data_IF_037651958935
#
_entry.id   IF_037651958935
#
_cell.length_a   1.000
_cell.length_b   1.000
_cell.length_c   1.000
_cell.angle_alpha   90.00
_cell.angle_beta   90.00
_cell.angle_gamma   90.00
#
_symmetry.space_group_name_H-M   'P 1'
#
loop_
_entity.id
_entity.type
_entity.pdbx_description
1 polymer ?
#
# COMPACT_ATOMS: atom_id res chain seq x y z
N UNK A 1 2.32 0.06 10.37
CA UNK A 1 2.41 0.16 11.49
C UNK A 1 2.07 -0.36 12.13
N UNK A 2 0.78 -1.03 12.83
CA UNK A 2 0.63 -1.90 14.71
C UNK A 2 1.69 -2.77 14.38
N UNK A 3 1.55 -3.83 13.78
CA UNK A 3 2.55 -4.66 14.10
C UNK A 3 4.26 -4.19 14.32
N UNK A 4 4.37 -3.39 13.76
CA UNK A 4 5.77 -2.82 14.38
C UNK A 4 5.96 -2.32 15.45
N UNK A 5 4.51 -1.93 16.05
CA UNK A 5 4.49 -1.03 17.35
C UNK A 5 4.41 -1.99 18.26
N UNK A 6 3.52 -3.60 17.86
CA UNK A 6 3.74 -4.18 18.93
C UNK A 6 4.70 -5.10 19.13
N UNK A 7 5.13 -5.36 17.85
CA UNK A 7 7.11 -6.32 18.09
C UNK A 7 7.84 -4.96 18.86
N UNK A 8 7.92 -3.83 19.03
CA UNK A 8 8.59 -2.94 19.78
C UNK A 8 8.60 -3.46 21.34
N UNK A 9 6.87 -3.45 21.51
CA UNK A 9 6.09 -3.66 22.41
C UNK A 9 7.06 -4.60 23.52
N UNK A 10 6.61 -5.97 22.65
CA UNK A 10 7.37 -7.34 22.93
C UNK A 10 8.83 -7.16 23.42
N UNK A 11 9.59 -6.48 22.24
CA UNK A 11 10.76 -6.50 22.80
C UNK A 11 11.51 -5.35 24.23
N UNK A 12 10.73 -4.06 23.95
CA UNK A 12 10.51 -3.17 25.31
C UNK A 12 10.32 -3.93 26.97
N UNK A 13 9.46 -4.92 26.44
CA UNK A 13 8.79 -5.50 27.65
C UNK A 13 10.02 -6.88 28.13
N UNK A 14 10.41 -7.53 27.64
CA UNK A 14 11.45 -8.59 27.77
C UNK A 14 10.79 -9.80 27.15
N UNK A 15 9.70 -9.39 26.64
CA UNK A 15 9.15 -10.90 26.02
C UNK A 15 9.80 -11.56 24.45
N UNK A 16 10.34 -11.08 24.00
CA UNK A 16 11.30 -11.67 22.70
C UNK A 16 12.69 -10.49 22.88
N UNK A 17 13.60 -11.32 22.16
CA UNK A 17 14.58 -10.21 22.09
C UNK A 17 14.64 -9.56 20.91
N UNK A 18 14.33 -10.73 19.68
CA UNK A 18 14.11 -10.45 18.20
C UNK A 18 12.85 -10.53 17.87
N UNK A 19 12.32 -9.48 17.33
CA UNK A 19 10.76 -10.00 16.81
C UNK A 19 10.63 -9.51 15.04
N UNK A 20 10.20 -10.38 13.99
CA UNK A 20 9.79 -10.25 12.59
C UNK A 20 8.38 -9.54 12.53
N UNK A 21 8.36 -8.28 12.13
CA UNK A 21 7.23 -7.31 12.10
C UNK A 21 6.68 -7.32 11.12
N UNK A 22 5.42 -7.36 10.03
CA UNK A 22 5.14 -7.13 8.91
C UNK A 22 3.30 -7.26 8.62
N UNK A 23 3.06 -7.17 7.30
CA UNK A 23 1.86 -7.16 6.55
C UNK A 23 1.51 -7.57 5.58
N UNK A 24 0.54 -8.43 4.85
CA UNK A 24 0.06 -8.58 4.08
C UNK A 24 -1.17 -8.05 3.65
N UNK A 25 -1.62 -8.33 1.91
CA UNK A 25 -2.81 -7.99 1.95
C UNK A 25 -3.30 -8.71 0.07
N UNK A 26 -4.13 -9.68 0.20
CA UNK A 26 -4.75 -9.75 -0.94
C UNK A 26 -5.89 -8.69 -2.07
N UNK A 27 -5.25 -7.73 -2.50
CA UNK A 27 -6.01 -6.39 -3.09
C UNK A 27 -6.40 -7.02 -4.10
N UNK A 28 -6.73 -8.60 -4.97
CA UNK A 28 -7.34 -8.73 -5.89
C UNK A 28 -8.67 -9.73 -5.62
N UNK A 29 -8.74 -9.66 -3.82
CA UNK A 29 -9.63 -10.81 -3.38
C UNK A 29 -10.30 -9.20 -2.46
N UNK A 30 -10.41 -8.15 -2.18
CA UNK A 30 -10.94 -7.57 -1.15
C UNK A 30 -12.05 -7.23 -1.82
N UNK A 31 -13.31 -7.25 -0.85
CA UNK A 31 -14.93 -6.98 -1.04
C UNK A 31 -15.05 -5.47 -1.76
N UNK A 32 -16.04 -5.37 -2.19
CA UNK A 32 -17.11 -4.30 -1.92
C UNK A 32 -18.06 -4.05 -1.47
N UNK A 33 -17.96 -2.60 -0.73
CA UNK A 33 -19.23 -2.52 0.37
C UNK A 33 -20.40 -1.88 0.15
N UNK A 34 -21.79 -2.76 0.19
CA UNK A 34 -22.89 -2.31 0.22
C UNK A 34 -23.44 -1.69 1.90
N UNK A 35 -22.73 -0.48 2.21
CA UNK A 35 -22.75 0.49 3.38
C UNK A 35 -24.74 0.31 4.01
N UNK A 36 -25.37 0.33 2.91
CA UNK A 36 -26.87 0.52 3.65
C UNK A 36 -27.85 -0.46 3.41
N UNK A 37 -27.20 -1.89 2.68
CA UNK A 37 -27.36 -2.88 2.51
C UNK A 37 -28.57 -3.51 3.45
N UNK A 38 -27.94 -3.78 4.54
CA UNK A 38 -28.40 -4.37 5.99
C UNK A 38 -29.55 -3.68 6.66
N UNK A 39 -30.23 -2.36 6.43
CA UNK A 39 -31.00 -1.61 6.50
C UNK A 39 -32.31 -1.48 5.36
N UNK A 40 -31.82 -1.56 4.11
CA UNK A 40 -32.26 -1.85 2.94
C UNK A 40 -32.46 -0.37 2.21
N UNK A 41 -32.24 -0.25 0.66
CA UNK A 41 -32.30 1.05 -0.09
C UNK A 41 -33.86 1.85 -0.22
N UNK A 42 -34.61 1.93 0.20
CA UNK A 42 -35.74 2.28 0.98
C UNK A 42 -36.07 3.29 -0.28
N UNK A 43 -35.14 4.09 -1.30
CA UNK A 43 -35.84 5.33 -2.23
C UNK A 43 -34.33 6.15 -2.29
N UNK A 44 -34.19 6.13 -4.27
CA UNK A 44 -33.16 6.17 -4.57
C UNK A 44 -32.25 5.57 -4.87
N UNK A 45 -30.82 5.94 -5.08
CA UNK A 45 -29.68 4.83 -5.58
C UNK A 45 -28.96 4.40 -4.03
N UNK A 46 -28.23 4.01 -4.72
CA UNK A 46 -27.15 3.34 -3.53
C UNK A 46 -25.66 3.16 -3.96
N UNK A 47 -24.88 3.48 -3.20
CA UNK A 47 -23.24 3.70 -4.12
C UNK A 47 -22.71 2.18 -3.32
N UNK A 48 -21.71 1.74 -4.65
CA UNK A 48 -21.04 0.45 -4.54
C UNK A 48 -19.60 0.86 -3.73
N UNK A 49 -18.82 0.55 -2.73
CA UNK A 49 -17.75 1.33 -2.27
C UNK A 49 -16.44 0.53 -2.63
N UNK A 50 -15.37 0.38 -3.36
CA UNK A 50 -14.61 -0.49 -4.09
C UNK A 50 -13.36 -0.38 -2.27
N UNK A 51 -13.27 -1.27 -1.60
CA UNK A 51 -12.50 -1.52 -0.05
C UNK A 51 -11.08 -1.88 -0.44
N UNK A 52 -10.96 -2.00 -1.62
CA UNK A 52 -9.69 -1.48 -2.39
C UNK A 52 -9.01 0.25 -1.75
N UNK A 53 -9.76 0.84 -2.62
CA UNK A 53 -9.73 2.17 -2.60
C UNK A 53 -10.08 2.73 -1.32
N UNK A 54 -11.10 2.27 -0.90
CA UNK A 54 -11.60 2.67 0.59
C UNK A 54 -10.42 2.95 1.61
N UNK A 55 -10.05 1.32 1.62
CA UNK A 55 -9.28 1.12 3.12
C UNK A 55 -8.03 1.00 2.82
N UNK A 56 -7.50 0.82 1.65
CA UNK A 56 -6.04 0.96 0.85
C UNK A 56 -5.46 2.25 0.48
N UNK A 57 -6.30 3.20 -0.61
CA UNK A 57 -5.92 3.98 -1.41
C UNK A 57 -6.13 4.92 -1.33
N UNK A 58 -7.05 5.65 -0.59
CA UNK A 58 -7.56 6.90 0.07
C UNK A 58 -7.03 7.56 1.21
N UNK A 59 -6.36 8.51 1.24
CA UNK A 59 -6.74 9.38 2.32
C UNK A 59 -7.38 9.57 3.53
N UNK A 60 -7.40 9.03 4.70
CA UNK A 60 -8.21 8.71 5.84
C UNK A 60 -8.94 9.94 6.46
N UNK A 61 -8.53 11.18 6.09
CA UNK A 61 -8.73 12.23 6.28
C UNK A 61 -9.82 13.59 5.39
N UNK A 62 -9.17 13.33 4.44
CA UNK A 62 -9.46 14.22 3.10
C UNK A 62 -10.14 13.19 2.28
N UNK A 63 -10.49 12.26 1.86
CA UNK A 63 -11.13 11.32 1.22
C UNK A 63 -10.31 11.51 -0.16
N UNK A 64 -9.31 12.03 -0.43
CA UNK A 64 -8.83 11.78 -1.57
C UNK A 64 -8.24 10.37 -2.05
N UNK A 65 -7.88 10.42 -3.01
CA UNK A 65 -6.95 9.49 -3.77
C UNK A 65 -5.13 10.18 -3.02
N UNK A 66 -4.42 8.80 -2.29
CA UNK A 66 -3.40 8.95 -2.21
C UNK A 66 -2.06 9.39 -3.30
N UNK A 67 -2.13 9.96 -4.56
CA UNK A 67 -1.46 9.99 -5.55
C UNK A 67 -2.01 11.61 -5.35
N UNK A 68 -3.23 12.27 -5.30
CA UNK A 68 -3.42 13.79 -4.84
C UNK A 68 -2.54 14.36 -4.11
N UNK A 69 -2.58 13.45 -2.61
CA UNK A 69 -1.47 13.97 -1.95
C UNK A 69 -0.38 14.08 -1.96
N UNK A 70 0.71 13.17 -2.83
CA UNK A 70 1.83 12.92 -3.53
C UNK A 70 1.63 14.52 -4.48
N UNK A 71 0.97 14.71 -5.53
CA UNK A 71 1.23 15.93 -6.14
C UNK A 71 0.95 17.34 -5.38
N UNK A 72 0.37 17.48 -4.28
CA UNK A 72 -0.01 18.65 -3.16
C UNK A 72 1.67 18.45 -2.45
N UNK A 73 2.12 17.46 -2.48
CA UNK A 73 3.54 17.35 -1.79
C UNK A 73 4.40 18.04 -2.18
N UNK A 74 4.53 17.49 -3.91
CA UNK A 74 5.28 18.33 -4.84
C UNK A 74 4.93 19.36 -4.92
N UNK A 75 3.92 20.38 -4.96
CA UNK A 75 3.63 21.56 -4.83
C UNK A 75 4.35 22.25 -3.86
N UNK A 76 3.91 21.51 -2.50
CA UNK A 76 4.20 22.56 -0.78
C UNK A 76 5.32 22.31 -1.27
N UNK A 77 6.48 21.61 -1.77
CA UNK A 77 8.01 21.58 -1.57
C UNK A 77 8.83 21.84 -2.93
N UNK A 78 7.66 22.72 -3.90
CA UNK A 78 8.32 22.84 -5.21
C UNK A 78 8.98 22.11 -6.13
N UNK A 79 8.77 20.92 -5.90
CA UNK A 79 9.70 19.39 -6.55
C UNK A 79 9.31 19.77 -7.98
N UNK A 80 10.17 20.33 -8.84
CA UNK A 80 9.90 20.28 -10.73
C UNK A 80 9.61 18.49 -11.27
N UNK A 81 8.92 19.01 -12.29
CA UNK A 81 8.35 17.74 -12.79
C UNK A 81 9.77 16.69 -13.85
N UNK A 82 10.71 17.52 -13.60
CA UNK A 82 11.93 17.38 -14.60
C UNK A 82 12.76 16.72 -13.30
N UNK A 83 12.39 17.07 -11.94
CA UNK A 83 13.29 16.11 -10.67
C UNK A 83 12.41 14.87 -10.24
N UNK A 84 11.27 14.91 -10.14
CA UNK A 84 10.31 14.13 -10.07
C UNK A 84 10.78 12.70 -11.53
N UNK A 85 10.81 12.98 -12.95
CA UNK A 85 11.29 12.50 -13.50
C UNK A 85 12.51 11.91 -13.83
N UNK A 86 13.71 12.49 -13.18
CA UNK A 86 14.75 12.42 -13.22
C UNK A 86 15.13 11.12 -11.76
N UNK A 87 14.04 10.99 -11.08
CA UNK A 87 14.00 10.40 -9.31
C UNK A 87 13.80 9.13 -10.01
N UNK A 88 12.91 8.93 -10.96
CA UNK A 88 11.93 7.90 -11.17
C UNK A 88 12.73 6.72 -12.18
N UNK A 89 13.01 7.47 -13.38
CA UNK A 89 14.04 6.98 -14.10
C UNK A 89 15.51 6.21 -13.47
N UNK A 90 15.67 7.18 -12.39
CA UNK A 90 16.37 6.56 -11.41
C UNK A 90 16.44 4.94 -10.44
N UNK A 91 15.42 5.44 -9.97
CA UNK A 91 14.33 4.15 -9.43
C UNK A 91 14.15 3.39 -10.24
N UNK A 92 13.68 3.05 -11.37
CA UNK A 92 13.59 2.25 -12.36
C UNK A 92 15.07 1.29 -12.66
N UNK A 93 15.82 2.25 -12.74
CA UNK A 93 17.25 1.88 -13.28
C UNK A 93 18.07 0.76 -12.50
N UNK A 94 17.74 1.29 -11.21
CA UNK A 94 18.37 0.41 -10.30
C UNK A 94 17.79 -1.05 -9.60
N UNK A 95 16.49 -0.84 -10.02
CA UNK A 95 15.98 -1.76 -9.75
C UNK A 95 16.20 -3.28 -10.49
N UNK A 96 15.82 -2.30 -11.99
CA UNK A 96 16.37 -3.25 -13.07
C UNK A 96 17.95 -3.83 -13.08
N UNK A 97 19.20 -2.78 -12.68
CA UNK A 97 20.50 -3.73 -12.72
C UNK A 97 20.16 -4.10 -11.44
N UNK A 98 19.45 -4.22 -10.27
CA UNK A 98 19.72 -5.33 -8.93
C UNK A 98 19.46 -6.26 -9.14
N UNK A 99 18.16 -6.32 -9.96
CA UNK A 99 17.90 -7.82 -10.78
C UNK A 99 18.20 -8.60 -11.62
N UNK A 100 18.80 -7.95 -12.78
CA UNK A 100 19.49 -8.58 -13.77
C UNK A 100 20.94 -8.86 -13.03
N UNK A 101 21.56 -7.67 -12.18
CA UNK A 101 22.99 -8.77 -11.16
C UNK A 101 22.70 -9.49 -10.23
N UNK A 102 21.21 -10.04 -10.01
CA UNK A 102 20.85 -11.33 -9.14
C UNK A 102 21.23 -10.73 -7.91
N UNK A 103 21.35 -9.82 -7.09
CA UNK A 103 21.04 -9.12 -6.04
C UNK A 103 20.23 -9.74 -4.97
N UNK A 104 19.08 -10.03 -5.65
CA UNK A 104 17.83 -10.67 -4.99
C UNK A 104 17.40 -12.27 -4.98
N UNK A 105 18.59 -12.61 -5.45
CA UNK A 105 18.30 -14.16 -6.02
C UNK A 105 18.49 -14.90 -4.53
N UNK A 106 19.38 -14.70 -3.75
CA UNK A 106 18.80 -15.58 -2.05
C UNK A 106 17.67 -15.12 -1.31
N UNK A 107 17.28 -13.98 -1.69
CA UNK A 107 15.33 -13.65 -0.97
C UNK A 107 14.46 -14.13 -1.45
N UNK A 108 14.56 -14.71 -2.91
CA UNK A 108 13.05 -14.49 -3.56
C UNK A 108 13.05 -16.28 -3.51
N UNK A 109 11.86 -16.01 -3.36
CA UNK A 109 11.12 -17.42 -3.00
C UNK A 109 10.24 -17.35 -4.10
N UNK A 110 10.12 -18.50 -4.71
CA UNK A 110 9.24 -18.39 -6.22
C UNK A 110 7.67 -19.18 -5.73
N UNK A 111 6.91 -19.16 -6.15
CA UNK A 111 5.33 -18.97 -6.04
C UNK A 111 4.70 -19.13 -6.88
N UNK A 112 4.32 -20.57 -7.29
CA UNK A 112 3.32 -20.99 -8.30
C UNK A 112 1.76 -20.66 -8.18
N UNK A 113 1.84 -19.31 -9.41
CA UNK A 113 0.40 -19.02 -9.60
C UNK A 113 -0.27 -19.67 -10.40
N UNK A 114 -1.65 -20.88 -10.04
CA UNK A 114 -2.83 -21.23 -11.28
C UNK A 114 -2.90 -19.81 -12.08
N UNK A 115 -2.41 -20.20 -13.69
CA UNK A 115 -3.32 -19.24 -14.70
C UNK A 115 -4.88 -19.53 -14.91
N UNK A 116 -5.68 -18.44 -14.79
CA UNK A 116 -7.10 -18.72 -15.10
C UNK A 116 -7.41 -19.17 -16.22
#
# INVERSE_FOLDING_TARGET
>A
MKSIIFAAQAIQLGLSDVVVAGGMESMSNIPYYLSQARWGYKFGGGEIIDGLQKDGLMDAYDHIPMGVCGDETAQKYQISREAQDAFTIQSYSRAAEATLNGKFKNEIVPISVPQK
#
